data_IF_618667183520
#
_entry.id   IF_618667183520
#
_cell.length_a   1.000
_cell.length_b   1.000
_cell.length_c   1.000
_cell.angle_alpha   90.00
_cell.angle_beta   90.00
_cell.angle_gamma   90.00
#
_symmetry.space_group_name_H-M   'P 1'
#
loop_
_entity.id
_entity.type
_entity.pdbx_description
1 polymer ?
#
# COMPACT_ATOMS: atom_id res chain seq x y z
N UNK A 1 8.28 -0.94 -14.15
CA UNK A 1 6.76 0.50 -13.80
C UNK A 1 6.65 0.71 -12.94
N UNK A 2 6.77 2.13 -12.13
CA UNK A 2 6.37 2.39 -10.78
C UNK A 2 4.92 2.56 -11.08
N UNK A 3 3.91 1.88 -10.14
CA UNK A 3 2.38 1.65 -10.15
C UNK A 3 1.69 2.67 -8.73
N UNK A 4 0.93 3.91 -9.09
CA UNK A 4 -0.06 4.25 -8.42
C UNK A 4 -1.35 3.32 -7.85
N UNK A 5 -1.09 3.00 -6.88
CA UNK A 5 -2.52 2.15 -6.68
C UNK A 5 -2.89 3.04 -5.28
N UNK A 6 -4.21 2.43 -4.43
CA UNK A 6 -5.14 3.18 -3.38
C UNK A 6 -4.82 2.00 -2.46
N UNK A 7 -4.35 2.30 -1.65
CA UNK A 7 -3.84 2.08 -0.05
C UNK A 7 -4.53 3.06 0.68
N UNK A 8 -4.62 2.11 1.97
CA UNK A 8 -5.02 2.63 3.80
C UNK A 8 -3.80 2.97 4.35
N UNK A 9 -4.00 4.13 4.73
CA UNK A 9 -2.79 4.45 5.30
C UNK A 9 -3.22 5.17 6.74
N UNK A 10 -2.20 5.49 8.21
CA UNK A 10 -2.52 5.91 9.05
C UNK A 10 -1.75 6.95 8.65
N UNK A 11 -1.71 8.02 8.94
CA UNK A 11 -0.84 9.46 8.72
C UNK A 11 -0.57 9.52 10.34
N UNK A 12 -1.39 9.40 11.12
CA UNK A 12 -0.78 10.24 12.41
C UNK A 12 -1.65 9.27 13.25
N UNK A 13 -0.66 8.85 14.76
CA UNK A 13 -1.64 7.93 15.85
C UNK A 13 -2.68 8.80 16.48
N UNK A 14 -3.67 8.23 16.16
CA UNK A 14 -5.02 8.30 16.65
C UNK A 14 -6.01 9.57 15.95
N UNK A 15 -5.31 9.34 14.36
CA UNK A 15 -6.19 9.89 13.74
C UNK A 15 -6.80 8.89 12.68
N UNK A 16 -7.82 9.22 12.56
CA UNK A 16 -8.36 7.99 11.28
C UNK A 16 -7.78 7.82 10.18
N UNK A 17 -7.67 6.81 9.83
CA UNK A 17 -7.32 6.44 8.77
C UNK A 17 -7.67 6.98 7.45
N UNK A 18 -7.09 6.89 5.95
CA UNK A 18 -7.79 7.33 4.82
C UNK A 18 -6.73 6.69 3.87
N UNK A 19 -8.32 6.76 2.87
CA UNK A 19 -7.59 5.96 1.29
C UNK A 19 -6.95 6.98 0.76
N UNK A 20 -6.08 6.81 -0.03
CA UNK A 20 -5.02 7.78 -0.53
C UNK A 20 -4.23 7.02 -1.43
N UNK A 21 -3.73 7.92 -3.01
CA UNK A 21 -2.85 7.23 -3.32
C UNK A 21 -1.71 7.22 -3.23
N UNK A 22 -1.05 5.55 -3.43
CA UNK A 22 0.85 4.99 -3.30
C UNK A 22 1.01 4.59 -4.70
N UNK A 23 2.35 5.28 -4.56
CA UNK A 23 3.08 4.90 -5.24
C UNK A 23 4.36 4.05 -5.05
N UNK A 24 4.17 2.62 -5.25
CA UNK A 24 4.34 1.47 -5.45
C UNK A 24 6.13 1.47 -6.67
N UNK A 25 7.22 1.44 -5.73
CA UNK A 25 8.36 1.74 -6.65
C UNK A 25 8.88 0.27 -7.67
N UNK A 26 9.41 0.11 -8.19
CA UNK A 26 10.05 -1.17 -8.92
C UNK A 26 10.43 -2.21 -8.16
N UNK A 27 10.40 -3.45 -7.92
CA UNK A 27 11.06 -4.49 -7.17
C UNK A 27 12.40 -4.45 -6.81
N UNK A 28 13.27 -4.64 -5.91
CA UNK A 28 14.54 -4.74 -6.00
C UNK A 28 14.83 -6.28 -6.28
N UNK A 29 16.33 -6.98 -6.31
CA UNK A 29 16.52 -8.01 -6.54
C UNK A 29 16.26 -8.89 -5.36
N UNK A 30 15.31 -10.12 -5.92
CA UNK A 30 14.77 -11.00 -4.68
C UNK A 30 13.45 -10.38 -3.99
N UNK A 31 12.99 -9.18 -4.80
CA UNK A 31 11.34 -8.93 -3.99
C UNK A 31 10.52 -8.78 -5.05
N UNK A 32 9.27 -9.06 -4.88
CA UNK A 32 7.98 -8.97 -5.38
C UNK A 32 7.36 -8.42 -5.37
N UNK A 33 6.73 -7.76 -6.25
CA UNK A 33 4.98 -6.72 -6.33
C UNK A 33 3.80 -8.20 -5.65
N UNK A 34 3.17 -7.74 -4.92
CA UNK A 34 1.78 -8.69 -5.19
C UNK A 34 0.30 -7.23 -5.27
N UNK A 35 -0.23 -8.28 -6.04
CA UNK A 35 -1.35 -7.85 -6.12
C UNK A 35 -2.45 -8.01 -4.84
N UNK A 36 -2.18 -7.74 -4.01
CA UNK A 36 -3.33 -8.16 -2.66
C UNK A 36 -5.30 -8.06 -3.36
N UNK A 37 -5.65 -9.05 -3.44
CA UNK A 37 -7.00 -9.54 -3.53
C UNK A 37 -7.67 -9.15 -2.11
N UNK A 38 -7.22 -9.48 -1.01
CA UNK A 38 -8.14 -9.62 -0.30
C UNK A 38 -7.05 -9.40 1.39
N UNK A 39 -7.37 -8.43 2.18
CA UNK A 39 -6.93 -8.39 3.69
C UNK A 39 -7.63 -8.57 4.79
N UNK A 40 -7.20 -9.05 5.91
CA UNK A 40 -7.82 -9.18 6.66
C UNK A 40 -7.74 -8.71 8.39
N UNK A 41 -8.34 -8.23 9.10
CA UNK A 41 -8.47 -7.17 9.60
C UNK A 41 -8.80 -7.73 11.21
N UNK A 42 -7.99 -7.97 12.40
CA UNK A 42 -7.98 -8.45 13.55
C UNK A 42 -8.73 -7.23 14.77
#
# INVERSE_FOLDING_TARGET
>A
MPQTVQGVVSMAVGEPVAITDVVIPDPGPGEAVVAIQACGVC
#
